data_IF_568450576930
#
_entry.id   IF_568450576930
#
_cell.length_a   1.000
_cell.length_b   1.000
_cell.length_c   1.000
_cell.angle_alpha   90.00
_cell.angle_beta   90.00
_cell.angle_gamma   90.00
#
_symmetry.space_group_name_H-M   'P 1'
#
loop_
_entity.id
_entity.type
_entity.pdbx_description
1 polymer ?
#
# COMPACT_ATOMS: atom_id res chain seq x y z
N UNK A 1 -49.66 -20.27 23.53
CA UNK A 1 -48.43 -20.40 22.74
C UNK A 1 -48.18 -19.80 21.72
N UNK A 2 -49.44 -19.42 20.71
CA UNK A 2 -48.84 -18.10 19.44
C UNK A 2 -48.38 -17.12 19.98
N UNK A 3 -48.67 -16.48 20.66
CA UNK A 3 -48.09 -15.29 21.21
C UNK A 3 -46.63 -14.69 21.85
N UNK A 4 -45.99 -16.17 22.39
CA UNK A 4 -44.88 -16.31 22.81
C UNK A 4 -43.62 -16.22 21.71
N UNK A 5 -44.49 -17.33 20.56
CA UNK A 5 -43.44 -17.08 19.32
C UNK A 5 -43.51 -15.96 18.43
N UNK A 6 -44.82 -15.09 18.70
CA UNK A 6 -44.60 -13.83 17.82
C UNK A 6 -43.61 -12.84 18.56
N UNK A 7 -43.66 -12.75 19.68
CA UNK A 7 -42.54 -12.05 20.62
C UNK A 7 -41.18 -12.72 20.21
N UNK A 8 -40.54 -13.99 20.26
CA UNK A 8 -39.36 -14.29 20.16
C UNK A 8 -39.13 -14.27 18.93
N UNK A 9 -39.85 -14.23 17.25
CA UNK A 9 -39.64 -14.26 16.29
C UNK A 9 -39.10 -12.89 16.36
N UNK A 10 -39.97 -11.82 16.92
CA UNK A 10 -39.46 -10.52 16.77
C UNK A 10 -38.38 -9.66 17.42
N UNK A 11 -37.94 -10.38 18.79
CA UNK A 11 -36.79 -10.47 19.16
C UNK A 11 -35.68 -10.60 18.13
N UNK A 12 -35.92 -11.93 17.60
CA UNK A 12 -34.92 -12.50 16.86
C UNK A 12 -34.31 -12.05 15.79
N UNK A 13 -35.54 -11.19 15.10
CA UNK A 13 -35.66 -9.71 13.69
C UNK A 13 -34.43 -9.06 14.49
N UNK A 14 -34.71 -8.59 15.31
CA UNK A 14 -34.29 -7.24 16.15
C UNK A 14 -32.41 -7.30 16.51
N UNK A 15 -32.04 -8.88 16.51
CA UNK A 15 -30.82 -9.14 17.01
C UNK A 15 -30.29 -9.54 15.52
N UNK A 16 -30.79 -9.65 13.97
CA UNK A 16 -30.09 -9.30 13.13
C UNK A 16 -29.81 -7.97 12.53
N UNK A 17 -30.03 -7.20 13.40
CA UNK A 17 -29.72 -5.67 12.78
C UNK A 17 -27.90 -5.85 12.91
N UNK A 18 -27.49 -6.50 11.36
CA UNK A 18 -26.09 -6.15 11.94
C UNK A 18 -25.95 -4.49 11.60
N UNK A 19 -24.61 -3.82 12.62
CA UNK A 19 -24.18 -3.17 12.31
C UNK A 19 -23.24 -3.60 11.12
N UNK A 20 -23.73 -2.71 9.89
CA UNK A 20 -22.79 -2.97 8.71
C UNK A 20 -21.57 -2.07 9.38
N UNK A 21 -20.51 -2.28 10.12
CA UNK A 21 -19.25 -1.44 10.63
C UNK A 21 -18.47 -1.50 8.92
N UNK A 22 -18.31 -0.50 8.14
CA UNK A 22 -18.00 -0.13 7.19
C UNK A 22 -16.76 0.14 7.49
N UNK A 23 -15.25 -1.10 7.29
CA UNK A 23 -14.17 -1.34 7.18
C UNK A 23 -13.74 -0.56 5.96
N UNK A 24 -13.42 0.36 5.75
CA UNK A 24 -13.11 1.78 5.01
C UNK A 24 -10.85 0.43 4.79
N UNK A 25 -11.12 0.01 3.78
CA UNK A 25 -9.78 -0.47 3.90
C UNK A 25 -8.89 0.63 3.47
N UNK A 26 -8.08 1.09 4.46
CA UNK A 26 -6.90 2.34 3.69
C UNK A 26 -6.08 1.76 3.08
N UNK A 27 -6.25 2.82 1.85
CA UNK A 27 -5.43 2.98 0.59
C UNK A 27 -4.38 2.86 0.89
N UNK A 28 -3.08 1.73 0.62
CA UNK A 28 -1.62 1.99 0.81
C UNK A 28 -1.19 3.31 0.01
N UNK A 29 -0.55 3.98 0.76
CA UNK A 29 0.03 5.26 0.45
C UNK A 29 0.90 5.51 1.01
N UNK A 30 2.35 5.55 0.75
CA UNK A 30 3.86 5.52 1.55
C UNK A 30 4.30 6.78 0.49
N UNK A 31 4.51 7.74 0.92
CA UNK A 31 5.23 9.01 0.47
C UNK A 31 6.59 8.75 0.92
N UNK A 32 7.46 8.98 0.17
CA UNK A 32 9.40 8.95 0.36
C UNK A 32 9.87 10.12 -0.44
N UNK A 33 10.76 10.51 0.47
CA UNK A 33 11.73 11.57 0.41
C UNK A 33 12.81 10.86 -0.35
N UNK A 34 13.82 11.70 -0.76
CA UNK A 34 15.23 11.24 -0.98
C UNK A 34 16.02 10.34 0.32
N UNK A 35 16.98 9.07 -0.39
CA UNK A 35 17.06 8.36 1.29
C UNK A 35 17.18 6.66 0.47
N UNK A 36 17.60 5.81 1.63
CA UNK A 36 17.05 4.56 1.57
C UNK A 36 16.03 3.78 2.43
N UNK A 37 15.79 3.07 1.32
CA UNK A 37 14.20 2.71 2.82
C UNK A 37 14.46 1.38 2.60
N UNK A 38 14.34 0.36 3.74
CA UNK A 38 14.01 -1.51 3.46
C UNK A 38 12.86 -1.44 3.13
N UNK A 39 12.39 -2.37 2.64
CA UNK A 39 11.21 -2.63 2.06
C UNK A 39 10.10 -3.09 3.52
N UNK A 40 10.82 -4.32 4.72
CA UNK A 40 10.64 -4.60 5.82
C UNK A 40 9.84 -3.23 6.53
N UNK A 41 10.63 -2.20 6.29
CA UNK A 41 10.67 -1.02 7.48
C UNK A 41 9.22 -0.40 6.99
N UNK A 42 8.64 -0.34 5.17
CA UNK A 42 8.22 0.16 4.93
C UNK A 42 6.09 -0.47 5.08
N UNK A 43 6.23 -1.41 5.71
CA UNK A 43 5.45 -2.32 6.11
C UNK A 43 4.39 -2.81 4.74
N UNK A 44 5.27 -2.54 3.49
CA UNK A 44 4.99 -3.60 2.07
C UNK A 44 4.98 -5.37 2.13
N UNK A 45 3.76 -5.64 1.76
CA UNK A 45 4.45 -7.44 2.09
C UNK A 45 4.84 -7.75 1.10
N UNK A 46 5.62 -8.82 1.86
CA UNK A 46 6.53 -9.90 0.73
C UNK A 46 5.52 -10.68 -1.07
N UNK A 47 6.62 -10.38 -2.01
CA UNK A 47 6.49 -11.18 -2.90
C UNK A 47 5.14 -10.43 -3.96
N UNK A 48 4.78 -9.14 -3.40
CA UNK A 48 3.59 -8.31 -3.99
C UNK A 48 4.14 -7.21 -4.78
N UNK A 49 3.67 -7.04 -6.00
CA UNK A 49 4.07 -6.00 -6.86
C UNK A 49 3.22 -4.91 -6.32
N UNK A 50 3.67 -3.60 -6.30
CA UNK A 50 3.31 -2.35 -5.91
C UNK A 50 3.48 -0.82 -7.11
N UNK A 51 2.56 0.26 -7.32
CA UNK A 51 2.99 1.11 -8.41
C UNK A 51 3.76 2.30 -7.17
N UNK A 52 4.83 2.82 -7.96
CA UNK A 52 5.60 3.97 -7.63
C UNK A 52 5.54 4.98 -8.85
N UNK A 53 5.22 6.37 -8.35
CA UNK A 53 5.15 7.54 -8.93
C UNK A 53 5.85 8.30 -8.19
N UNK A 54 6.27 9.70 -9.14
CA UNK A 54 6.80 10.84 -8.51
C UNK A 54 5.30 11.41 -8.63
N UNK A 55 5.10 12.52 -7.76
CA UNK A 55 3.72 13.31 -7.20
C UNK A 55 4.11 14.48 -7.16
N UNK A 56 5.56 14.74 -7.11
CA UNK A 56 6.26 16.25 -6.92
C UNK A 56 6.22 16.81 -8.59
N UNK A 57 7.22 18.28 -8.67
CA UNK A 57 7.56 18.83 -9.49
C UNK A 57 9.38 18.46 -9.28
N UNK A 58 10.09 17.86 -8.72
CA UNK A 58 10.81 17.32 -9.03
C UNK A 58 11.24 16.24 -9.47
N UNK A 59 12.54 15.77 -10.42
CA UNK A 59 12.65 14.32 -10.67
C UNK A 59 13.35 14.04 -10.01
N UNK A 60 12.99 12.76 -9.76
CA UNK A 60 13.85 11.58 -8.65
C UNK A 60 14.08 10.42 -9.85
N UNK A 61 15.64 9.80 -9.15
CA UNK A 61 15.49 8.09 -9.28
C UNK A 61 15.22 7.44 -8.75
N UNK A 62 14.38 6.71 -9.10
CA UNK A 62 14.43 5.37 -7.83
C UNK A 62 15.39 4.18 -8.48
N UNK A 63 15.89 3.61 -7.33
CA UNK A 63 16.97 2.97 -7.34
C UNK A 63 16.33 1.02 -7.10
N UNK A 64 16.00 -0.02 -6.80
CA UNK A 64 15.75 -1.19 -6.18
C UNK A 64 16.77 -2.21 -5.98
N UNK A 65 17.65 -2.32 -5.10
CA UNK A 65 18.39 -3.07 -4.93
C UNK A 65 18.06 -4.42 -4.04
N UNK A 66 18.98 -5.74 -4.42
CA UNK A 66 18.33 -6.76 -3.76
C UNK A 66 19.20 -6.99 -2.16
N UNK A 67 18.95 -8.10 -1.39
CA UNK A 67 19.64 -8.24 -0.43
C UNK A 67 21.37 -8.74 -0.58
N UNK A 68 21.64 -8.86 -1.45
CA UNK A 68 23.07 -8.95 -2.11
C UNK A 68 23.51 -7.92 -2.17
N UNK A 69 22.90 -6.15 -2.64
CA UNK A 69 23.15 -5.34 -3.19
C UNK A 69 23.27 -5.66 -4.70
N UNK A 70 22.53 -6.07 -5.23
CA UNK A 70 22.37 -6.11 -6.84
C UNK A 70 21.58 -5.32 -6.70
N UNK A 71 21.61 -4.36 -8.00
CA UNK A 71 20.33 -3.65 -9.16
C UNK A 71 19.82 -4.37 -9.89
N UNK A 72 18.45 -4.10 -9.10
CA UNK A 72 17.37 -5.40 -9.69
C UNK A 72 16.58 -4.26 -10.83
N UNK A 73 16.17 -3.41 -10.82
CA UNK A 73 15.69 -2.10 -11.42
C UNK A 73 16.25 -0.60 -10.57
N UNK A 74 15.35 -0.13 -12.05
CA UNK A 74 15.84 1.49 -11.68
C UNK A 74 14.72 2.66 -12.60
N UNK A 75 14.19 3.34 -12.00
CA UNK A 75 13.27 3.67 -12.69
C UNK A 75 13.69 5.70 -12.50
N UNK A 76 13.42 6.12 -13.86
CA UNK A 76 13.78 8.20 -13.85
C UNK A 76 12.21 8.49 -13.45
N UNK A 77 11.83 8.98 -12.12
CA UNK A 77 10.80 9.57 -12.39
C UNK A 77 10.53 11.05 -12.73
N UNK A 78 10.17 11.05 -13.97
CA UNK A 78 9.67 12.79 -13.70
C UNK A 78 9.35 13.42 -13.00
N UNK A 79 8.83 14.91 -13.36
CA UNK A 79 7.53 15.52 -12.66
C UNK A 79 6.49 15.15 -13.08
N UNK A 80 5.45 14.75 -11.62
CA UNK A 80 4.36 14.11 -11.72
C UNK A 80 4.06 12.49 -13.17
N UNK A 81 5.02 12.05 -12.91
CA UNK A 81 5.62 10.77 -13.61
C UNK A 81 4.29 10.03 -13.32
N UNK A 82 4.09 9.24 -14.82
CA UNK A 82 3.02 7.37 -14.13
C UNK A 82 3.19 6.80 -13.46
N UNK A 83 2.21 5.93 -13.52
CA UNK A 83 2.78 4.84 -12.40
C UNK A 83 3.68 3.78 -12.85
N UNK A 84 4.47 3.54 -12.36
CA UNK A 84 5.61 1.86 -12.89
C UNK A 84 5.68 0.81 -11.77
N UNK A 85 5.11 -0.23 -12.18
CA UNK A 85 5.12 -1.10 -11.72
C UNK A 85 6.42 -1.77 -10.73
N UNK A 86 6.84 -1.58 -10.00
CA UNK A 86 7.98 -2.32 -8.73
C UNK A 86 7.76 -3.68 -7.92
N UNK A 87 8.75 -4.62 -8.01
CA UNK A 87 8.48 -5.61 -7.13
C UNK A 87 8.49 -6.96 -8.51
N UNK A 88 8.11 -8.29 -7.80
CA UNK A 88 7.60 -8.92 -6.79
C UNK A 88 8.41 -8.58 -6.00
N UNK A 89 8.30 -7.37 -5.07
CA UNK A 89 9.42 -7.23 -3.96
C UNK A 89 9.84 -8.38 -2.67
N UNK A 90 10.98 -8.35 -2.26
CA UNK A 90 11.15 -8.95 -0.88
C UNK A 90 11.75 -8.35 0.14
N UNK A 91 11.66 -9.19 1.33
CA UNK A 91 11.74 -8.06 2.81
C UNK A 91 13.17 -8.04 2.91
N UNK A 92 14.30 -8.32 2.22
CA UNK A 92 15.95 -8.04 2.10
C UNK A 92 16.06 -6.88 1.16
N UNK A 93 14.96 -6.40 -0.23
CA UNK A 93 15.29 -5.62 -0.81
C UNK A 93 15.48 -3.90 -0.34
N UNK A 94 15.93 -2.99 -0.90
CA UNK A 94 16.16 -1.73 -0.38
C UNK A 94 15.80 -0.89 -1.63
N UNK A 95 14.95 -0.10 -1.60
CA UNK A 95 14.67 1.32 -2.92
C UNK A 95 15.62 2.25 -1.89
N UNK A 96 16.37 3.05 -2.89
CA UNK A 96 16.54 4.06 -3.34
C UNK A 96 16.11 5.03 -3.94
N UNK A 97 15.78 6.18 -3.44
CA UNK A 97 15.28 7.60 -3.81
C UNK A 97 16.20 8.75 -3.90
N UNK A 98 16.61 9.07 -5.13
CA UNK A 98 17.54 10.29 -5.41
C UNK A 98 16.98 11.15 -5.84
N UNK A 99 17.25 12.59 -5.45
CA UNK A 99 16.39 13.89 -5.71
C UNK A 99 15.06 14.43 -4.98
N UNK A 100 14.84 15.71 -5.07
CA UNK A 100 14.27 16.92 -4.45
C UNK A 100 13.08 16.50 -4.27
N UNK A 101 12.19 15.57 -4.81
CA UNK A 101 11.04 15.16 -4.98
C UNK A 101 9.74 14.42 -4.01
N UNK A 102 9.21 14.15 -4.11
CA UNK A 102 8.11 13.09 -3.50
C UNK A 102 7.65 11.89 -4.38
N UNK A 103 8.04 10.80 -4.34
CA UNK A 103 7.67 9.44 -4.56
C UNK A 103 6.53 8.81 -3.88
N UNK A 104 5.59 8.24 -4.12
CA UNK A 104 4.64 7.66 -3.79
C UNK A 104 4.36 6.51 -4.01
N UNK A 105 4.41 6.04 -3.34
CA UNK A 105 4.16 3.94 -3.48
C UNK A 105 2.65 3.68 -3.35
N UNK A 106 1.86 2.98 -4.24
CA UNK A 106 0.62 2.44 -4.22
C UNK A 106 0.36 0.92 -4.30
N UNK A 107 -0.55 0.42 -3.70
CA UNK A 107 -0.86 -0.86 -4.57
C UNK A 107 -0.86 -0.88 -6.13
#
# INVERSE_FOLDING_TARGET
MKKIFTILSALLLLSFSMNNLTVNARTLNIQLSEGIYNIRDLKLMENTTYNIQNTSAGINLMIRMDGQQEVMESHRLLENSPKYNIGPLKYVDRIVILGPGTVTITE
#
